data_IF_648450617895
#
_entry.id   IF_648450617895
#
_cell.length_a   1.000
_cell.length_b   1.000
_cell.length_c   1.000
_cell.angle_alpha   90.00
_cell.angle_beta   90.00
_cell.angle_gamma   90.00
#
_symmetry.space_group_name_H-M   'P 1'
#
loop_
_entity.id
_entity.type
_entity.pdbx_description
1 polymer ?
#
# COMPACT_ATOMS: atom_id res chain seq x y z
N UNK A 1 -15.76 -12.16 25.34
CA UNK A 1 -15.44 -12.57 24.58
C UNK A 1 -14.06 -11.51 24.33
N UNK A 2 -12.73 -12.04 24.59
CA UNK A 2 -11.61 -11.32 23.99
C UNK A 2 -11.39 -11.84 22.74
N UNK A 3 -11.82 -10.77 21.96
CA UNK A 3 -11.16 -10.94 19.64
C UNK A 3 -9.89 -10.64 19.73
N UNK A 4 -9.26 -11.90 19.64
CA UNK A 4 -7.23 -11.59 19.01
C UNK A 4 -7.71 -12.74 18.12
N UNK A 5 -6.46 -12.50 17.55
CA UNK A 5 -6.24 -13.65 16.78
C UNK A 5 -4.40 -14.05 17.61
N UNK A 6 -4.24 -15.65 17.34
CA UNK A 6 -3.36 -16.19 17.07
C UNK A 6 -3.21 -16.46 16.02
N UNK A 7 -2.16 -16.42 15.42
CA UNK A 7 -1.71 -16.84 13.83
C UNK A 7 0.07 -17.24 13.83
N UNK A 8 0.18 -18.05 12.49
CA UNK A 8 1.78 -18.42 12.79
C UNK A 8 1.35 -18.41 10.96
N UNK A 9 3.04 -17.65 10.44
CA UNK A 9 3.27 -17.73 9.44
C UNK A 9 4.47 -18.73 9.43
N UNK A 10 4.69 -19.67 8.20
CA UNK A 10 5.94 -20.22 8.09
C UNK A 10 6.28 -20.51 6.59
N UNK A 11 7.76 -21.04 6.02
CA UNK A 11 8.04 -20.81 5.18
C UNK A 11 8.20 -22.62 4.80
N UNK A 12 6.81 -22.48 3.97
CA UNK A 12 6.79 -24.17 3.44
C UNK A 12 7.65 -24.52 2.88
N UNK A 13 8.82 -24.02 1.93
CA UNK A 13 9.51 -24.78 1.41
C UNK A 13 10.91 -24.95 2.01
N UNK A 14 11.10 -26.03 1.87
CA UNK A 14 12.73 -26.45 3.03
C UNK A 14 13.96 -25.80 2.27
N UNK A 15 13.97 -24.73 1.72
CA UNK A 15 15.16 -24.34 0.68
C UNK A 15 15.11 -23.23 0.29
N UNK A 16 14.15 -22.80 -0.73
CA UNK A 16 13.71 -21.48 -1.20
C UNK A 16 13.53 -20.82 -0.36
N UNK A 17 14.06 -19.18 -0.09
CA UNK A 17 14.12 -17.95 1.11
C UNK A 17 12.56 -17.59 1.10
N UNK A 18 11.44 -17.07 1.63
CA UNK A 18 10.28 -16.29 1.50
C UNK A 18 11.03 -15.10 1.58
N UNK A 19 10.16 -13.71 1.00
CA UNK A 19 10.41 -12.60 0.83
C UNK A 19 9.00 -12.25 0.55
N UNK A 20 9.09 -11.23 1.96
CA UNK A 20 7.50 -10.70 2.55
C UNK A 20 7.95 -9.30 3.52
N UNK A 21 6.92 -8.54 3.16
CA UNK A 21 6.40 -7.47 4.20
C UNK A 21 5.16 -7.64 4.72
N UNK A 22 5.80 -7.38 6.17
CA UNK A 22 4.72 -7.62 7.02
C UNK A 22 4.33 -6.28 7.62
N UNK A 23 3.07 -5.41 7.24
CA UNK A 23 2.48 -4.09 7.71
C UNK A 23 1.22 -4.03 8.32
N UNK A 24 1.58 -3.26 9.53
CA UNK A 24 0.75 -3.02 10.83
C UNK A 24 0.19 -2.08 11.05
N UNK A 25 -1.48 -1.84 10.40
CA UNK A 25 -2.38 -0.84 10.79
C UNK A 25 -3.19 -1.13 11.79
N UNK A 26 -3.46 0.03 12.72
CA UNK A 26 -3.90 0.10 13.81
C UNK A 26 -5.65 0.96 13.22
N UNK A 27 -6.46 -0.03 13.30
CA UNK A 27 -7.80 -0.18 13.14
C UNK A 27 -8.35 1.32 13.90
N UNK A 28 -9.46 2.20 13.15
CA UNK A 28 -10.24 2.76 13.89
C UNK A 28 -11.43 2.23 15.07
N UNK A 29 -11.65 1.16 15.44
CA UNK A 29 -12.14 0.66 16.47
C UNK A 29 -11.24 -0.76 17.32
N UNK A 30 -11.17 -0.53 18.10
CA UNK A 30 -10.64 -2.16 19.13
C UNK A 30 -11.52 -3.03 18.77
N UNK A 31 -11.30 -4.40 19.17
CA UNK A 31 -12.76 -5.47 19.18
C UNK A 31 -13.16 -5.67 17.82
N UNK A 32 -13.08 -5.52 16.74
CA UNK A 32 -13.33 -5.83 15.53
C UNK A 32 -13.52 -7.43 15.75
N UNK A 33 -14.79 -8.12 15.06
CA UNK A 33 -14.24 -9.56 14.25
C UNK A 33 -13.26 -9.57 13.38
N UNK A 34 -12.66 -10.75 14.09
CA UNK A 34 -11.52 -11.04 12.92
C UNK A 34 -11.75 -11.58 11.58
N UNK A 35 -10.98 -10.94 10.35
CA UNK A 35 -11.35 -11.44 8.86
C UNK A 35 -10.03 -11.63 8.71
N UNK A 36 -10.02 -12.72 7.48
CA UNK A 36 -8.95 -12.67 6.59
C UNK A 36 -9.56 -12.43 5.03
N UNK A 37 -8.30 -11.58 4.77
CA UNK A 37 -8.60 -11.56 3.19
C UNK A 37 -7.74 -12.44 2.18
N UNK A 38 -7.34 -12.90 1.68
CA UNK A 38 -6.36 -13.31 0.44
C UNK A 38 -6.73 -13.28 -0.52
N UNK A 39 -5.57 -11.97 -1.75
CA UNK A 39 -6.17 -11.33 -3.27
C UNK A 39 -4.99 -11.36 -3.76
N UNK A 40 -4.68 -11.19 -5.30
CA UNK A 40 -4.05 -11.64 -6.20
C UNK A 40 -3.98 -10.74 -7.10
N UNK A 41 -2.85 -9.52 -7.16
CA UNK A 41 -3.03 -8.12 -8.14
C UNK A 41 -1.98 -8.86 -9.33
N UNK A 42 -2.31 -8.82 -10.38
CA UNK A 42 -1.51 -9.48 -12.34
C UNK A 42 -0.68 -7.98 -11.56
N UNK A 43 0.58 -8.53 -12.18
CA UNK A 43 1.78 -8.18 -12.71
C UNK A 43 1.70 -7.18 -13.48
N UNK A 44 1.16 -7.67 -14.56
CA UNK A 44 0.78 -7.00 -15.77
C UNK A 44 -0.25 -5.56 -15.20
N UNK A 45 -0.67 -5.59 -14.61
CA UNK A 45 -1.79 -4.53 -14.33
C UNK A 45 -0.98 -3.65 -13.24
N UNK A 46 0.21 -3.77 -12.27
CA UNK A 46 1.47 -3.09 -11.56
C UNK A 46 2.31 -2.49 -12.46
N UNK A 47 2.87 -3.50 -13.99
CA UNK A 47 3.11 -2.54 -15.24
C UNK A 47 2.79 -1.36 -15.77
N UNK A 48 1.18 -1.09 -15.80
CA UNK A 48 0.37 -0.10 -16.15
C UNK A 48 0.79 1.34 -15.15
N UNK A 49 0.43 1.33 -13.98
CA UNK A 49 0.58 2.42 -12.65
C UNK A 49 0.18 1.45 -11.46
N UNK A 50 0.17 2.70 -10.25
CA UNK A 50 0.24 1.66 -9.12
C UNK A 50 -1.45 1.21 -9.27
N UNK A 51 -1.38 0.04 -8.44
CA UNK A 51 -2.75 -0.98 -8.60
C UNK A 51 -3.02 -0.65 -6.93
N UNK A 52 -4.01 -0.15 -6.90
CA UNK A 52 -4.79 -0.31 -5.34
C UNK A 52 -4.53 -1.60 -4.71
N UNK A 53 -4.62 -1.94 -3.56
CA UNK A 53 -4.15 -3.07 -2.85
C UNK A 53 -5.47 -3.17 -1.98
N UNK A 54 -5.22 -2.15 -0.91
CA UNK A 54 -6.04 -1.89 -0.02
C UNK A 54 -6.83 -0.73 0.71
N UNK A 55 -7.94 -0.65 0.23
CA UNK A 55 -8.66 0.84 0.94
C UNK A 55 -9.78 0.71 1.75
N UNK A 56 -10.35 1.69 2.80
CA UNK A 56 -10.93 1.91 3.68
C UNK A 56 -12.04 1.16 3.05
N UNK A 57 -12.89 0.48 4.39
CA UNK A 57 -14.44 0.13 4.40
C UNK A 57 -14.80 1.38 3.79
N UNK A 58 -16.22 0.66 3.19
CA UNK A 58 -16.95 1.38 2.62
C UNK A 58 -18.00 2.38 3.99
N UNK A 59 -18.35 1.73 4.68
CA UNK A 59 -19.36 1.89 6.05
C UNK A 59 -18.41 2.68 6.66
N UNK A 60 -17.23 2.78 6.51
CA UNK A 60 -16.67 3.40 7.43
C UNK A 60 -16.46 3.32 8.86
N UNK A 61 -15.95 4.50 10.02
CA UNK A 61 -15.64 3.91 11.28
C UNK A 61 -17.14 3.37 12.37
N UNK A 62 -18.54 3.71 11.59
CA UNK A 62 -19.26 3.86 12.01
C UNK A 62 -20.36 2.65 11.60
N UNK A 63 -19.70 1.69 10.99
CA UNK A 63 -20.02 0.54 10.58
C UNK A 63 -20.93 -0.55 11.39
N UNK A 64 -21.39 -1.05 11.12
CA UNK A 64 -22.62 -2.33 11.56
C UNK A 64 -22.29 -2.99 11.45
N UNK A 65 -22.44 -3.80 12.34
CA UNK A 65 -21.86 -5.56 12.08
C UNK A 65 -22.18 -6.30 10.92
N UNK A 66 -23.28 -5.89 10.27
CA UNK A 66 -23.52 -6.27 9.31
C UNK A 66 -22.84 -5.75 8.12
N UNK A 67 -22.68 -4.14 7.73
CA UNK A 67 -21.24 -3.93 6.88
C UNK A 67 -20.24 -4.50 7.43
N UNK A 68 -19.59 -4.62 8.47
CA UNK A 68 -18.54 -5.07 8.84
C UNK A 68 -18.15 -6.36 8.16
N UNK A 69 -19.45 -7.18 8.07
CA UNK A 69 -19.50 -8.81 7.39
C UNK A 69 -19.33 -8.46 5.87
N UNK A 70 -19.95 -7.68 5.71
CA UNK A 70 -20.10 -7.41 3.95
C UNK A 70 -18.66 -6.92 3.64
N UNK A 71 -17.64 -5.94 4.31
CA UNK A 71 -16.33 -5.92 3.64
C UNK A 71 -16.45 -5.26 2.54
N UNK A 72 -17.28 -4.11 2.38
CA UNK A 72 -17.13 -3.70 1.16
C UNK A 72 -15.99 -2.58 1.23
N UNK A 73 -15.30 -2.51 0.08
CA UNK A 73 -14.08 -1.71 0.21
C UNK A 73 -14.49 -0.14 -0.99
N UNK A 74 -13.84 1.26 -0.31
CA UNK A 74 -14.23 1.94 -0.94
C UNK A 74 -13.48 1.95 -2.60
N UNK A 75 -12.62 1.13 -2.60
CA UNK A 75 -12.22 0.75 -4.35
C UNK A 75 -12.76 -0.31 -4.18
N UNK A 76 -13.68 -0.32 -5.71
CA UNK A 76 -13.99 -2.40 -5.97
C UNK A 76 -12.78 -2.75 -6.37
N UNK A 77 -12.65 -4.33 -5.94
CA UNK A 77 -11.56 -4.84 -6.16
C UNK A 77 -10.50 -4.73 -5.57
N UNK A 78 -10.63 -4.01 -4.24
CA UNK A 78 -9.45 -3.84 -3.54
C UNK A 78 -9.84 -4.65 -2.03
N UNK A 79 -8.61 -5.19 -1.13
CA UNK A 79 -9.32 -5.60 0.32
C UNK A 79 -9.92 -4.64 1.17
N UNK A 80 -10.36 -4.79 1.98
CA UNK A 80 -11.33 -3.55 2.39
C UNK A 80 -10.13 -3.57 4.02
N UNK A 81 -9.68 -2.57 4.62
CA UNK A 81 -9.62 -2.00 6.10
C UNK A 81 -10.11 -1.43 6.87
N UNK A 82 -10.53 -1.40 8.15
CA UNK A 82 -10.66 -0.83 8.91
C UNK A 82 -10.05 0.41 9.87
N UNK A 83 -9.31 0.88 8.61
CA UNK A 83 -9.04 2.11 8.97
C UNK A 83 -8.70 3.42 8.21
N UNK A 84 -8.29 4.12 8.06
CA UNK A 84 -8.59 5.49 7.04
C UNK A 84 -6.88 5.45 6.12
N UNK A 85 -6.90 4.55 5.64
CA UNK A 85 -5.40 4.05 5.26
C UNK A 85 -6.09 3.46 3.60
N UNK A 86 -4.71 3.83 2.56
CA UNK A 86 -5.13 3.22 1.35
C UNK A 86 -3.66 2.71 1.01
N UNK A 87 -3.11 1.42 0.17
CA UNK A 87 -2.16 1.09 0.30
C UNK A 87 -2.03 0.55 -1.99
N UNK A 88 -0.70 1.13 -2.42
CA UNK A 88 -1.24 0.85 -3.85
C UNK A 88 0.83 -0.23 -4.23
N UNK A 89 0.14 -1.11 -5.25
CA UNK A 89 2.11 -1.55 -5.62
C UNK A 89 1.87 -1.12 -7.02
N UNK A 90 3.03 -0.54 -7.89
CA UNK A 90 3.41 -0.69 -8.97
C UNK A 90 4.95 -1.35 -9.42
N UNK A 91 5.10 -1.89 -10.52
CA UNK A 91 6.05 -2.22 -11.24
C UNK A 91 6.83 -1.52 -12.38
N UNK A 92 7.89 -0.56 -12.40
CA UNK A 92 8.38 0.28 -12.59
C UNK A 92 9.50 -0.26 -13.44
N UNK A 93 9.40 -0.01 -15.04
CA UNK A 93 10.85 -0.53 -15.80
C UNK A 93 11.40 0.77 -15.89
N UNK A 94 12.71 0.70 -16.08
CA UNK A 94 13.95 2.18 -15.78
C UNK A 94 12.95 2.78 -16.93
N UNK A 95 13.25 4.41 -16.65
CA UNK A 95 12.85 5.48 -17.39
C UNK A 95 11.23 5.68 -17.24
N UNK A 96 10.37 4.56 -16.51
CA UNK A 96 9.17 4.97 -16.18
C UNK A 96 8.80 5.74 -14.90
N UNK A 97 7.77 6.88 -15.00
CA UNK A 97 7.36 7.44 -13.92
C UNK A 97 5.74 7.22 -13.98
N UNK A 98 5.68 6.78 -12.68
CA UNK A 98 4.27 6.19 -12.03
C UNK A 98 3.77 7.65 -11.26
N UNK A 99 2.45 7.69 -11.14
CA UNK A 99 1.98 8.78 -10.23
C UNK A 99 0.77 8.46 -9.06
N UNK A 100 0.88 8.63 -7.89
CA UNK A 100 0.09 8.17 -6.84
C UNK A 100 -0.18 9.49 -6.43
N UNK A 101 -2.19 9.51 -6.44
CA UNK A 101 -3.26 10.19 -5.98
C UNK A 101 -3.05 10.21 -4.77
N UNK A 102 -2.00 11.02 -3.89
CA UNK A 102 -2.62 10.79 -2.05
C UNK A 102 -4.21 10.84 -1.94
N UNK A 103 -4.31 10.08 -0.90
CA UNK A 103 -5.59 9.37 -0.86
C UNK A 103 -6.32 7.89 -1.42
N UNK A 104 -5.44 8.08 -2.45
CA UNK A 104 -5.78 6.63 -3.24
C UNK A 104 -7.45 7.47 -4.18
N UNK A 105 -7.41 8.48 -4.51
CA UNK A 105 -7.92 9.36 -5.45
C UNK A 105 -9.74 10.05 -4.61
N UNK A 106 -10.11 10.58 -5.68
CA UNK A 106 -11.13 11.49 -4.61
C UNK A 106 -12.77 10.95 -4.13
N UNK A 107 -12.46 11.03 -2.47
CA UNK A 107 -13.82 10.63 -1.83
C UNK A 107 -13.47 9.20 -1.10
N UNK A 108 -12.19 8.43 -1.35
CA UNK A 108 -11.69 6.88 -0.92
C UNK A 108 -11.78 7.40 0.43
N UNK A 109 -10.87 8.29 1.02
CA UNK A 109 -10.09 8.80 2.62
C UNK A 109 -11.33 9.37 2.76
N UNK A 110 -11.05 9.92 4.41
CA UNK A 110 -12.21 10.40 4.97
C UNK A 110 -11.24 11.75 5.10
N UNK A 111 -9.92 11.44 6.00
CA UNK A 111 -8.52 12.52 6.22
C UNK A 111 -8.39 13.20 4.73
N UNK A 112 -8.45 14.06 4.50
CA UNK A 112 -8.18 14.37 3.48
C UNK A 112 -7.08 15.94 3.05
N UNK A 113 -6.74 15.87 4.59
CA UNK A 113 -5.65 16.68 4.90
C UNK A 113 -4.54 16.14 5.94
N UNK A 114 -3.20 16.29 6.26
CA UNK A 114 -1.98 16.44 6.90
C UNK A 114 -1.88 14.67 6.66
N UNK A 115 -2.19 14.01 5.61
CA UNK A 115 -1.81 12.70 5.29
C UNK A 115 -0.50 12.13 4.94
N UNK A 116 0.30 11.31 5.47
CA UNK A 116 1.45 10.65 5.45
C UNK A 116 1.34 9.82 4.41
N UNK A 117 2.56 9.72 3.40
CA UNK A 117 2.60 8.46 2.50
C UNK A 117 3.71 8.22 3.13
N UNK A 118 4.11 7.11 3.18
CA UNK A 118 5.34 6.23 2.80
C UNK A 118 5.71 5.64 1.56
N UNK A 119 6.86 5.74 1.26
CA UNK A 119 6.90 5.08 -0.59
C UNK A 119 8.06 3.88 -0.05
N UNK A 120 8.31 3.09 -0.16
CA UNK A 120 9.10 1.85 -0.21
C UNK A 120 9.58 1.14 -1.35
N UNK A 121 11.06 1.05 -1.49
CA UNK A 121 11.56 0.07 -2.64
C UNK A 121 11.43 -1.11 -2.08
N UNK A 122 11.56 -2.29 -2.03
CA UNK A 122 11.54 -3.04 -1.73
C UNK A 122 12.58 -3.88 -1.96
N UNK A 123 13.77 -4.61 -1.67
CA UNK A 123 14.85 -5.18 -2.12
C UNK A 123 14.38 -6.20 -3.66
N UNK A 124 14.39 -6.25 -4.61
CA UNK A 124 14.73 -7.66 -5.51
C UNK A 124 15.63 -8.03 -5.32
N UNK A 125 15.32 -9.57 -5.75
CA UNK A 125 16.45 -10.45 -5.79
C UNK A 125 17.53 -10.31 -7.02
N UNK A 126 17.50 -9.49 -8.46
CA UNK A 126 17.65 -8.70 -9.30
C UNK A 126 18.54 -7.99 -9.24
N UNK A 127 18.29 -7.18 -8.52
CA UNK A 127 18.93 -5.49 -7.94
C UNK A 127 19.08 -4.67 -8.79
N UNK A 128 19.51 -3.82 -8.38
CA UNK A 128 19.32 -2.41 -9.53
C UNK A 128 18.65 -1.71 -9.86
N UNK A 129 17.50 -1.71 -9.15
CA UNK A 129 16.22 -0.53 -9.06
C UNK A 129 16.76 0.54 -8.28
N UNK A 130 16.63 1.46 -8.40
CA UNK A 130 16.62 3.08 -8.47
C UNK A 130 15.15 3.97 -8.60
N UNK A 131 14.76 3.98 -7.53
CA UNK A 131 13.83 5.19 -7.41
C UNK A 131 14.04 6.50 -7.56
N UNK A 132 13.10 7.49 -8.23
CA UNK A 132 13.49 9.38 -7.60
C UNK A 132 12.09 10.00 -7.08
N UNK A 133 11.74 10.67 -6.45
CA UNK A 133 10.58 11.20 -5.70
C UNK A 133 10.58 12.55 -6.35
N UNK A 134 9.33 13.12 -6.79
CA UNK A 134 8.78 14.07 -7.22
C UNK A 134 10.09 14.97 -7.69
N UNK A 135 10.64 14.22 -8.81
CA UNK A 135 11.99 14.93 -9.66
C UNK A 135 12.95 15.56 -9.20
N UNK A 136 13.03 15.32 -7.33
CA UNK A 136 14.08 15.92 -6.43
C UNK A 136 15.36 15.19 -6.39
N UNK A 137 16.26 15.60 -7.75
CA UNK A 137 17.51 14.59 -7.44
C UNK A 137 18.56 14.41 -6.19
N UNK A 138 17.90 14.90 -4.97
CA UNK A 138 18.25 14.56 -3.68
C UNK A 138 17.15 13.63 -3.06
N UNK A 139 16.16 12.99 -3.77
CA UNK A 139 14.84 12.18 -2.98
C UNK A 139 15.32 11.16 -3.93
N UNK A 140 16.20 10.29 -3.93
CA UNK A 140 16.67 9.04 -4.49
C UNK A 140 16.11 8.01 -3.13
N UNK A 141 15.60 6.68 -3.89
CA UNK A 141 15.52 5.59 -3.04
C UNK A 141 16.05 4.42 -3.91
N UNK A 142 17.24 3.80 -2.79
CA UNK A 142 17.84 2.18 -3.23
C UNK A 142 16.92 1.47 -3.08
N UNK A 143 17.27 -0.09 -3.19
CA UNK A 143 16.05 -1.30 -2.72
C UNK A 143 17.19 -1.12 -1.29
N UNK A 144 15.84 -1.49 -0.34
CA UNK A 144 15.49 -1.57 0.92
C UNK A 144 15.24 -0.48 1.64
N UNK A 145 15.42 0.88 0.95
CA UNK A 145 15.33 2.10 1.37
C UNK A 145 13.38 2.55 1.77
N UNK A 146 13.23 3.45 2.14
CA UNK A 146 11.74 4.23 2.07
C UNK A 146 11.86 5.57 2.64
N UNK A 147 11.29 6.30 2.31
CA UNK A 147 11.13 7.62 2.59
C UNK A 147 9.56 8.21 3.23
N UNK A 148 9.24 9.12 3.76
CA UNK A 148 8.24 9.61 4.23
C UNK A 148 8.12 11.06 3.38
N UNK A 149 6.47 10.96 3.23
CA UNK A 149 6.07 12.51 2.28
C UNK A 149 4.71 12.96 3.71
N UNK A 150 5.08 13.62 4.24
CA UNK A 150 4.47 14.10 5.67
C UNK A 150 3.67 15.60 4.96
N UNK A 151 2.23 15.91 5.85
CA UNK A 151 1.94 16.79 5.58
C UNK A 151 1.13 17.33 4.42
N UNK A 152 1.24 16.18 3.05
CA UNK A 152 0.37 16.00 2.32
C UNK A 152 -1.59 16.16 2.03
N UNK A 153 -1.77 16.56 1.29
CA UNK A 153 -3.64 16.57 1.49
C UNK A 153 -4.22 15.81 0.23
N UNK A 154 -5.04 15.34 -0.02
CA UNK A 154 -5.88 14.17 -1.25
C UNK A 154 -6.00 15.75 -2.29
N UNK A 155 -5.72 15.01 -3.62
CA UNK A 155 -5.36 15.81 -4.83
C UNK A 155 -3.99 16.21 -5.07
N UNK A 156 -3.13 16.16 -3.95
CA UNK A 156 -1.36 16.29 -4.35
C UNK A 156 -1.26 14.85 -4.78
N UNK A 157 0.13 15.19 -5.24
CA UNK A 157 0.63 13.40 -6.42
C UNK A 157 1.74 13.57 -5.98
N UNK A 158 2.10 12.62 -5.26
CA UNK A 158 3.87 11.93 -5.53
C UNK A 158 4.29 11.33 -6.90
N UNK A 159 4.87 11.60 -7.22
CA UNK A 159 5.69 10.97 -8.46
C UNK A 159 6.75 10.19 -7.95
N UNK A 160 6.80 8.68 -8.44
CA UNK A 160 7.75 7.78 -8.55
C UNK A 160 8.25 7.58 -9.85
N UNK A 161 10.04 8.15 -10.01
CA UNK A 161 10.16 7.87 -11.57
C UNK A 161 11.43 6.65 -11.09
N UNK A 162 11.37 5.48 -11.94
CA UNK A 162 12.11 4.45 -12.12
C UNK A 162 13.51 4.94 -13.04
N UNK A 163 14.69 4.83 -12.60
CA UNK A 163 16.01 5.09 -13.05
C UNK A 163 17.26 4.05 -13.14
N UNK A 164 16.96 3.18 -12.26
CA UNK A 164 17.64 2.08 -12.11
C UNK A 164 18.34 1.26 -13.54
N UNK A 165 18.84 0.17 -13.58
CA UNK A 165 18.90 -1.35 -14.25
C UNK A 165 17.71 -1.93 -14.50
N UNK A 166 17.38 -2.22 -12.81
CA UNK A 166 16.32 -3.01 -12.67
C UNK A 166 14.86 -2.38 -12.69
N UNK A 167 13.75 -3.20 -12.96
CA UNK A 167 12.57 -3.09 -12.19
C UNK A 167 12.77 -2.56 -11.31
N UNK A 168 11.68 -1.60 -10.70
CA UNK A 168 11.68 -1.17 -9.05
C UNK A 168 9.96 -1.51 -8.59
N UNK A 169 9.71 -2.79 -8.20
CA UNK A 169 8.22 -2.76 -7.39
C UNK A 169 8.08 -1.92 -6.47
N UNK A 170 7.25 -0.90 -6.33
CA UNK A 170 7.54 0.06 -5.07
C UNK A 170 5.98 -0.28 -4.92
N UNK A 171 6.01 -0.05 -3.51
CA UNK A 171 4.47 -0.69 -2.66
C UNK A 171 4.94 1.42 -1.61
N UNK A 172 3.00 2.13 -1.98
CA UNK A 172 3.12 3.34 -1.15
C UNK A 172 2.26 2.68 -0.63
N UNK A 173 2.38 3.46 1.20
CA UNK A 173 1.05 3.40 2.16
C UNK A 173 0.78 4.81 2.69
N UNK A 174 -0.26 5.26 2.29
CA UNK A 174 -0.58 6.46 2.54
C UNK A 174 -1.79 6.37 3.72
N UNK A 175 -1.42 7.12 4.99
CA UNK A 175 -2.01 7.25 6.13
C UNK A 175 -2.69 8.39 6.47
N UNK A 176 -3.61 8.76 7.17
CA UNK A 176 -3.82 10.10 7.73
C UNK A 176 -2.93 10.55 9.29
#
# INVERSE_FOLDING_TARGET
MKTGIAHSEQNEHPSKPVHFLQIWVLPWKSSLKPQYHTQSFSDDAKRQSFVPIISPLAAGPEATPAQEEAAIPTISGTIPIHADFVMGAGILEPGKTFRWAVGGGESVVQSRRKRNVYVHLPASRKGGARVRLDGREDKVLEEGDGAFVEGVNVGDVISVESFGEGEAEVVVLDSN
#
